data_IF_616643749248
#
_entry.id   IF_616643749248
#
_cell.length_a   1.000
_cell.length_b   1.000
_cell.length_c   1.000
_cell.angle_alpha   90.00
_cell.angle_beta   90.00
_cell.angle_gamma   90.00
#
_symmetry.space_group_name_H-M   'P 1'
#
loop_
_entity.id
_entity.type
_entity.pdbx_description
1 polymer ?
#
# COMPACT_ATOMS: atom_id res chain seq x y z
N UNK A 1 -15.04 77.47 100.90
CA UNK A 1 -15.28 77.11 99.78
C UNK A 1 -15.42 75.97 99.34
N UNK A 2 -15.81 75.63 98.08
CA UNK A 2 -17.37 75.01 98.44
C UNK A 2 -17.46 73.26 97.49
N UNK A 3 -18.42 72.80 97.45
CA UNK A 3 -19.12 71.94 96.00
C UNK A 3 -18.55 70.77 95.78
N UNK A 4 -18.94 69.49 95.92
CA UNK A 4 -20.05 69.28 94.75
C UNK A 4 -20.68 67.89 95.52
N UNK A 5 -22.15 67.58 95.62
CA UNK A 5 -22.28 66.05 95.49
C UNK A 5 -22.42 65.10 94.76
N UNK A 6 -21.79 64.04 94.92
CA UNK A 6 -22.00 62.67 93.88
C UNK A 6 -23.20 62.40 94.00
N UNK A 7 -23.65 62.59 92.32
CA UNK A 7 -24.47 62.07 91.90
C UNK A 7 -24.54 60.68 91.49
N UNK A 8 -25.50 59.64 91.80
CA UNK A 8 -25.46 58.09 91.43
C UNK A 8 -26.01 57.82 90.14
N UNK A 9 -25.27 57.51 88.89
CA UNK A 9 -25.33 56.79 87.91
C UNK A 9 -26.21 55.46 88.06
N UNK A 10 -27.13 55.32 87.48
CA UNK A 10 -27.63 53.78 87.71
C UNK A 10 -26.94 52.60 86.72
N UNK A 11 -26.68 51.88 86.80
CA UNK A 11 -26.33 50.90 85.52
C UNK A 11 -27.07 50.12 84.68
N UNK A 12 -27.19 50.79 83.42
CA UNK A 12 -27.84 49.81 82.66
C UNK A 12 -27.77 48.84 82.43
N UNK A 13 -28.72 47.45 82.53
CA UNK A 13 -28.50 46.20 81.83
C UNK A 13 -27.77 46.26 80.22
N UNK A 14 -26.89 45.33 79.88
CA UNK A 14 -26.40 44.91 78.85
C UNK A 14 -27.54 44.12 78.18
N UNK A 15 -27.91 44.58 76.82
CA UNK A 15 -29.43 43.71 75.71
C UNK A 15 -28.82 42.40 75.61
N UNK A 16 -29.70 41.44 75.81
CA UNK A 16 -29.13 40.02 75.47
C UNK A 16 -28.85 39.77 74.26
N UNK A 17 -27.69 38.41 74.04
CA UNK A 17 -26.94 38.13 72.97
C UNK A 17 -28.24 37.37 72.25
N UNK A 18 -28.43 37.81 71.06
CA UNK A 18 -29.19 37.08 70.47
C UNK A 18 -28.21 36.20 69.57
N UNK A 19 -28.28 34.95 69.98
CA UNK A 19 -28.17 33.60 69.71
C UNK A 19 -28.64 33.46 67.73
N UNK A 20 -27.87 33.88 66.95
CA UNK A 20 -28.69 33.49 65.72
C UNK A 20 -28.28 32.25 65.35
N UNK A 21 -29.38 30.89 64.84
CA UNK A 21 -29.30 29.54 64.55
C UNK A 21 -28.62 30.32 63.32
N UNK A 22 -27.65 29.62 62.65
CA UNK A 22 -27.27 29.61 61.17
C UNK A 22 -27.71 28.27 60.70
N UNK A 23 -28.71 29.14 60.39
CA UNK A 23 -29.86 28.15 58.75
C UNK A 23 -28.95 27.79 57.79
N UNK A 24 -29.28 26.11 57.41
CA UNK A 24 -27.97 25.50 55.95
C UNK A 24 -28.18 26.33 55.34
N UNK A 25 -27.10 27.01 54.22
CA UNK A 25 -27.39 27.42 53.24
C UNK A 25 -27.77 26.69 52.20
N UNK A 26 -29.02 26.31 51.79
CA UNK A 26 -29.12 25.25 50.61
C UNK A 26 -28.88 25.36 49.66
N UNK A 27 -28.12 26.80 49.13
CA UNK A 27 -27.41 27.66 48.28
C UNK A 27 -26.65 27.02 47.55
N UNK A 28 -25.78 26.83 48.73
CA UNK A 28 -24.02 26.01 48.56
C UNK A 28 -24.25 24.69 48.51
N UNK A 29 -25.06 23.62 48.76
CA UNK A 29 -25.40 22.74 47.97
C UNK A 29 -25.96 22.58 46.80
N UNK A 30 -26.60 23.48 46.33
CA UNK A 30 -27.48 23.36 44.64
C UNK A 30 -26.09 23.79 43.53
N UNK A 31 -25.40 24.67 44.06
CA UNK A 31 -24.46 24.91 43.44
C UNK A 31 -23.35 23.93 43.01
N UNK A 32 -23.04 23.02 44.41
CA UNK A 32 -22.35 22.58 43.84
C UNK A 32 -22.35 20.70 43.71
N UNK A 33 -23.66 20.48 43.49
CA UNK A 33 -24.62 19.56 43.18
C UNK A 33 -24.58 20.02 41.42
N UNK A 34 -24.35 21.62 40.55
CA UNK A 34 -24.64 21.68 39.62
C UNK A 34 -23.18 21.52 38.49
N UNK A 35 -22.27 22.14 39.70
CA UNK A 35 -20.69 22.04 38.97
C UNK A 35 -20.29 20.80 39.18
N UNK A 36 -21.14 19.71 39.78
CA UNK A 36 -20.28 18.41 39.36
C UNK A 36 -21.39 17.97 38.50
N UNK A 37 -22.39 17.91 38.00
CA UNK A 37 -23.09 17.62 37.34
C UNK A 37 -22.57 17.88 35.72
N UNK A 38 -22.05 19.47 35.67
CA UNK A 38 -21.75 19.89 34.62
C UNK A 38 -19.97 18.74 34.01
N UNK A 39 -19.30 18.60 34.99
CA UNK A 39 -18.04 18.00 35.03
C UNK A 39 -18.32 16.73 34.91
N UNK A 40 -19.26 16.19 35.45
CA UNK A 40 -19.63 15.03 34.87
C UNK A 40 -20.42 15.01 33.44
N UNK A 41 -21.06 16.02 32.67
CA UNK A 41 -21.37 15.74 31.38
C UNK A 41 -20.21 16.35 30.39
N UNK A 42 -19.20 17.33 30.91
CA UNK A 42 -17.89 17.36 30.06
C UNK A 42 -16.96 15.96 30.09
N UNK A 43 -16.93 15.11 31.11
CA UNK A 43 -15.89 14.90 31.07
C UNK A 43 -16.84 13.13 29.76
N UNK A 44 -18.40 13.15 30.19
CA UNK A 44 -19.00 12.07 29.44
C UNK A 44 -18.59 12.54 27.53
N UNK A 45 -18.68 13.60 27.25
CA UNK A 45 -18.65 14.68 26.15
C UNK A 45 -17.17 14.17 25.61
N UNK A 46 -15.96 14.84 26.43
CA UNK A 46 -14.71 14.20 26.17
C UNK A 46 -14.61 12.68 26.11
N UNK A 47 -15.39 11.93 26.36
CA UNK A 47 -15.00 10.40 26.39
C UNK A 47 -15.66 9.85 24.96
N UNK A 48 -16.88 10.46 25.20
CA UNK A 48 -17.23 10.83 23.19
C UNK A 48 -16.54 10.69 22.27
N UNK A 49 -16.08 12.08 22.37
CA UNK A 49 -15.31 12.63 21.39
C UNK A 49 -14.22 11.81 21.35
N UNK A 50 -13.53 11.04 22.42
CA UNK A 50 -11.98 10.66 22.55
C UNK A 50 -12.84 9.33 21.58
N UNK A 51 -13.93 8.52 22.18
CA UNK A 51 -14.06 7.00 21.26
C UNK A 51 -14.52 7.66 19.95
N UNK A 52 -15.39 8.33 19.50
CA UNK A 52 -15.43 8.55 18.31
C UNK A 52 -14.31 9.41 17.20
N UNK A 53 -13.41 9.98 17.82
CA UNK A 53 -12.37 9.92 17.34
C UNK A 53 -11.47 8.73 16.63
N UNK A 54 -11.76 7.40 18.30
CA UNK A 54 -11.20 6.67 17.57
C UNK A 54 -11.86 5.67 16.79
N UNK A 55 -13.31 5.64 16.64
CA UNK A 55 -14.13 5.00 15.43
C UNK A 55 -13.73 5.87 14.06
N UNK A 56 -13.60 6.84 14.05
CA UNK A 56 -13.54 7.95 13.30
C UNK A 56 -11.99 8.04 12.60
N UNK A 57 -11.39 6.49 12.72
CA UNK A 57 -10.14 6.35 12.37
C UNK A 57 -9.61 7.56 11.42
N UNK A 58 -8.66 8.24 12.07
CA UNK A 58 -7.79 9.01 10.51
C UNK A 58 -8.28 8.64 9.28
N UNK A 59 -9.12 9.09 8.26
CA UNK A 59 -9.33 8.87 7.44
C UNK A 59 -7.85 9.78 6.74
N UNK A 60 -6.85 9.44 6.70
CA UNK A 60 -5.56 10.06 5.55
C UNK A 60 -6.20 10.53 4.67
N UNK A 61 -6.83 11.89 4.43
CA UNK A 61 -7.69 12.75 3.19
C UNK A 61 -6.55 13.07 2.22
N UNK A 62 -5.19 12.81 2.37
CA UNK A 62 -4.10 12.75 2.00
C UNK A 62 -2.75 12.10 1.37
N UNK A 63 -2.91 10.96 1.44
CA UNK A 63 -2.03 9.85 1.04
C UNK A 63 -2.35 10.32 -0.69
N UNK A 64 -1.28 10.86 -1.23
CA UNK A 64 -1.24 10.09 -2.28
C UNK A 64 -1.55 8.59 -2.98
N UNK A 65 -2.56 8.48 -3.83
CA UNK A 65 -2.80 7.23 -3.91
C UNK A 65 -2.21 5.98 -4.53
N UNK A 66 -1.72 5.11 -3.75
CA UNK A 66 -0.66 4.16 -4.05
C UNK A 66 -0.96 3.37 -5.38
N UNK A 67 -2.21 3.24 -5.90
CA UNK A 67 -3.12 2.19 -6.88
C UNK A 67 -2.86 2.97 -8.25
N UNK A 68 -2.17 2.37 -9.06
CA UNK A 68 -1.69 2.99 -10.75
C UNK A 68 -2.65 2.61 -11.31
N UNK A 69 -3.22 3.40 -12.36
CA UNK A 69 -3.90 2.41 -13.62
C UNK A 69 -2.85 3.46 -15.15
N UNK A 70 -2.57 2.05 -15.96
CA UNK A 70 -1.65 2.07 -16.61
C UNK A 70 -2.49 2.23 -18.22
N UNK A 71 -2.96 3.40 -18.86
CA UNK A 71 -3.21 3.17 -20.54
C UNK A 71 -2.19 3.21 -21.69
N UNK A 72 -2.34 2.11 -22.31
CA UNK A 72 -1.37 2.65 -23.34
C UNK A 72 -1.58 3.07 -24.59
N UNK A 73 -2.70 3.26 -25.01
CA UNK A 73 -3.29 3.88 -25.89
C UNK A 73 -3.01 5.36 -26.30
N UNK A 74 -1.98 6.19 -25.76
CA UNK A 74 -1.81 7.61 -25.57
C UNK A 74 -0.31 7.61 -25.82
N UNK A 75 0.34 6.77 -25.82
CA UNK A 75 2.17 7.17 -25.76
C UNK A 75 3.11 7.20 -26.95
N UNK A 76 2.25 6.42 -28.24
CA UNK A 76 2.97 6.17 -29.19
C UNK A 76 2.80 7.37 -30.65
N UNK A 77 2.20 8.95 -29.78
CA UNK A 77 2.27 9.73 -30.75
C UNK A 77 2.52 11.11 -29.68
N UNK A 78 2.83 10.86 -29.05
CA UNK A 78 3.97 12.03 -28.55
C UNK A 78 5.39 11.81 -27.98
N UNK A 79 6.15 10.94 -28.10
CA UNK A 79 7.64 11.35 -28.31
C UNK A 79 7.83 12.12 -29.72
N UNK A 80 7.59 13.23 -29.65
CA UNK A 80 8.25 14.44 -30.16
C UNK A 80 8.26 15.51 -29.20
N UNK A 81 9.56 16.15 -28.84
CA UNK A 81 10.11 17.43 -28.35
C UNK A 81 9.24 18.12 -26.74
N UNK A 82 9.41 17.67 -25.68
CA UNK A 82 8.81 18.19 -24.77
C UNK A 82 9.62 17.47 -23.00
N UNK A 83 10.97 18.54 -23.13
CA UNK A 83 11.53 18.73 -22.08
C UNK A 83 10.99 18.97 -20.69
N UNK A 84 10.06 17.73 -20.52
CA UNK A 84 9.40 17.77 -18.72
C UNK A 84 9.74 16.39 -18.56
N UNK A 85 10.54 16.11 -17.63
CA UNK A 85 10.99 15.12 -16.56
C UNK A 85 9.32 14.58 -15.91
N UNK A 86 8.78 13.51 -16.08
CA UNK A 86 7.98 13.01 -15.36
C UNK A 86 8.91 12.64 -14.39
N UNK A 87 8.69 13.52 -13.04
CA UNK A 87 9.36 12.76 -11.79
C UNK A 87 8.82 11.17 -11.43
N UNK A 88 9.38 9.87 -12.12
CA UNK A 88 9.67 9.36 -11.18
C UNK A 88 9.59 8.86 -10.06
N UNK A 89 8.87 7.58 -9.48
CA UNK A 89 9.16 7.91 -8.16
C UNK A 89 10.12 6.85 -7.98
N UNK A 90 10.77 7.13 -6.90
CA UNK A 90 12.66 6.57 -6.72
C UNK A 90 12.62 5.75 -5.71
N UNK A 91 12.72 4.46 -5.72
CA UNK A 91 13.12 3.51 -4.92
C UNK A 91 14.41 2.42 -4.87
N UNK A 92 14.44 1.60 -4.39
CA UNK A 92 15.70 0.62 -4.77
C UNK A 92 15.61 -0.84 -5.84
N UNK A 93 14.07 -1.46 -5.28
CA UNK A 93 13.57 -2.26 -6.22
C UNK A 93 11.72 -2.02 -6.17
N UNK A 94 11.02 -2.54 -7.34
CA UNK A 94 9.88 -2.49 -7.46
C UNK A 94 9.37 -3.43 -7.66
N UNK A 95 8.83 -4.61 -6.61
CA UNK A 95 7.63 -5.58 -6.95
C UNK A 95 6.59 -5.30 -7.43
N UNK A 96 5.94 -6.40 -8.47
CA UNK A 96 5.47 -6.59 -9.28
C UNK A 96 4.76 -7.96 -9.15
N UNK A 97 3.39 -8.21 -7.84
CA UNK A 97 3.25 -9.30 -7.63
C UNK A 97 2.19 -9.45 -8.65
N UNK A 98 2.24 -10.57 -9.57
CA UNK A 98 1.51 -11.14 -11.08
C UNK A 98 -0.18 -11.72 -10.02
N UNK A 99 -1.16 -11.16 -10.66
CA UNK A 99 -2.69 -11.77 -9.60
C UNK A 99 -3.99 -11.80 -10.91
N UNK A 100 -4.36 -12.63 -10.54
CA UNK A 100 -5.87 -12.37 -11.80
C UNK A 100 -7.23 -12.75 -10.78
N UNK A 101 -8.35 -12.30 -11.81
CA UNK A 101 -9.65 -12.24 -11.11
C UNK A 101 -9.57 -13.52 -10.17
N UNK A 102 -9.42 -15.03 -10.82
CA UNK A 102 -9.56 -15.84 -9.99
C UNK A 102 -8.79 -16.31 -8.08
N UNK A 103 -7.74 -15.17 -8.13
CA UNK A 103 -6.74 -15.35 -6.66
C UNK A 103 -7.02 -14.24 -5.87
N UNK A 104 -8.39 -13.93 -5.64
CA UNK A 104 -8.95 -12.94 -4.51
C UNK A 104 -8.40 -13.10 -2.82
N UNK A 105 -8.75 -14.75 -3.22
CA UNK A 105 -8.26 -15.60 -1.71
C UNK A 105 -6.71 -15.73 -1.34
N UNK A 106 -5.95 -15.81 -2.47
CA UNK A 106 -4.31 -15.63 -2.53
C UNK A 106 -4.12 -14.27 -2.23
N UNK A 107 -4.46 -13.25 -2.86
CA UNK A 107 -4.15 -12.00 -2.02
C UNK A 107 -4.54 -11.85 -0.61
N UNK A 108 -5.93 -11.99 -0.50
CA UNK A 108 -6.12 -11.63 0.74
C UNK A 108 -4.81 -12.91 1.84
N UNK A 109 -4.89 -14.30 1.35
CA UNK A 109 -3.80 -14.80 2.37
C UNK A 109 -2.09 -14.12 2.76
N UNK A 110 -1.87 -13.36 1.23
CA UNK A 110 -0.69 -12.45 1.28
C UNK A 110 -1.02 -11.28 2.36
N UNK A 111 -1.92 -10.78 2.49
CA UNK A 111 -2.34 -9.77 3.25
C UNK A 111 -2.54 -10.23 4.43
N UNK A 112 -2.87 -11.15 4.59
CA UNK A 112 -2.71 -11.96 6.46
C UNK A 112 -1.05 -12.30 6.59
N UNK A 113 -0.48 -12.64 5.86
CA UNK A 113 0.92 -13.03 6.20
C UNK A 113 2.23 -11.45 5.57
N UNK A 114 2.88 -11.66 5.00
CA UNK A 114 3.71 -10.86 4.42
C UNK A 114 4.07 -9.45 3.93
N UNK A 115 2.47 -9.31 3.43
CA UNK A 115 2.15 -7.96 2.45
C UNK A 115 1.02 -7.31 2.98
N UNK A 116 1.75 -6.29 3.78
CA UNK A 116 0.56 -5.67 4.85
C UNK A 116 -0.69 -5.74 4.13
N UNK A 117 -2.04 -5.51 4.39
CA UNK A 117 -3.55 -4.57 3.96
C UNK A 117 -3.65 -3.24 4.26
N UNK A 118 -2.79 -2.90 5.38
CA UNK A 118 -3.19 -1.18 5.72
C UNK A 118 -2.37 -0.36 4.91
N UNK A 119 -2.35 0.83 4.63
CA UNK A 119 -1.86 1.62 4.09
C UNK A 119 -0.43 1.80 4.82
N UNK A 120 -0.45 1.96 6.69
CA UNK A 120 0.66 2.74 7.13
C UNK A 120 1.57 1.25 7.24
N UNK A 121 1.48 0.04 7.13
CA UNK A 121 1.70 -1.07 7.38
C UNK A 121 2.59 -0.95 5.73
N UNK A 122 1.76 -0.95 4.53
CA UNK A 122 2.76 -1.09 3.87
C UNK A 122 3.98 -0.05 3.72
N UNK A 123 3.37 1.34 3.83
CA UNK A 123 4.66 2.10 3.60
C UNK A 123 5.36 1.98 4.72
N UNK A 124 5.49 1.23 5.72
CA UNK A 124 6.42 0.51 6.74
C UNK A 124 7.06 0.00 6.08
N UNK A 125 6.68 -0.99 5.43
CA UNK A 125 7.11 -2.35 4.93
C UNK A 125 8.20 -1.43 3.57
N UNK A 126 7.58 -0.57 2.89
CA UNK A 126 8.18 -0.27 1.66
C UNK A 126 9.99 0.44 2.04
N UNK A 127 9.22 1.73 3.10
CA UNK A 127 10.04 2.21 4.07
C UNK A 127 11.85 1.59 4.46
N UNK A 128 11.00 0.16 5.00
CA UNK A 128 12.33 -0.40 5.51
C UNK A 128 13.12 -0.94 4.77
N UNK A 129 12.38 -1.51 3.77
CA UNK A 129 13.08 -2.19 2.88
C UNK A 129 13.88 -1.77 1.24
N UNK A 130 13.09 -0.27 1.61
CA UNK A 130 13.74 0.09 -0.23
C UNK A 130 12.93 -0.30 -1.72
N UNK A 131 11.96 -1.16 -1.03
CA UNK A 131 11.21 -1.95 -2.22
C UNK A 131 9.88 -1.44 -2.19
N UNK A 132 9.45 -1.26 -3.22
CA UNK A 132 7.48 -0.51 -3.61
C UNK A 132 6.99 -2.01 -4.02
N UNK A 133 5.91 -2.13 -3.49
CA UNK A 133 5.02 -3.37 -3.84
C UNK A 133 3.65 -3.94 -3.89
N UNK A 134 3.17 -3.76 -5.58
CA UNK A 134 2.08 -3.88 -6.04
C UNK A 134 1.32 -4.91 -6.85
N UNK A 135 0.35 -5.14 -6.15
CA UNK A 135 -0.58 -6.16 -7.34
C UNK A 135 -0.45 -6.04 -8.45
N UNK A 136 -0.46 -7.11 -9.55
CA UNK A 136 -0.43 -6.79 -10.80
C UNK A 136 -1.56 -7.61 -11.52
N UNK A 137 -2.49 -6.43 -12.14
CA UNK A 137 -4.05 -7.02 -12.52
C UNK A 137 -4.24 -6.55 -13.71
N UNK A 138 -4.86 -7.05 -14.92
CA UNK A 138 -5.25 -6.52 -15.84
C UNK A 138 -6.63 -6.19 -15.39
N UNK A 139 -7.20 -6.11 -16.53
CA UNK A 139 -8.90 -6.04 -16.85
C UNK A 139 -9.29 -7.34 -17.27
N UNK A 140 -11.02 -7.28 -17.12
CA UNK A 140 -12.10 -8.38 -17.59
C UNK A 140 -13.37 -7.70 -18.20
N UNK A 141 -13.48 -8.29 -19.24
CA UNK A 141 -15.28 -7.70 -19.33
C UNK A 141 -16.30 -8.31 -18.98
N UNK A 142 -15.97 -8.72 -17.68
CA UNK A 142 -17.13 -9.07 -16.54
C UNK A 142 -17.06 -8.04 -15.64
N UNK A 143 -18.26 -7.37 -16.00
CA UNK A 143 -18.95 -6.02 -15.12
C UNK A 143 -18.29 -6.67 -13.63
N UNK A 144 -19.19 -7.93 -13.30
CA UNK A 144 -19.02 -8.24 -11.72
C UNK A 144 -17.67 -8.52 -10.94
N UNK A 145 -17.26 -9.36 -12.11
CA UNK A 145 -15.39 -8.67 -11.89
C UNK A 145 -14.70 -8.17 -11.35
N UNK A 146 -15.00 -6.77 -12.50
CA UNK A 146 -14.34 -5.58 -12.71
C UNK A 146 -14.81 -4.90 -11.58
N UNK A 147 -16.84 -4.78 -11.02
CA UNK A 147 -16.91 -3.69 -9.82
C UNK A 147 -16.20 -4.36 -8.71
N UNK A 148 -16.27 -5.93 -8.38
CA UNK A 148 -15.40 -6.84 -7.18
C UNK A 148 -13.64 -6.18 -7.00
N UNK A 149 -13.11 -6.21 -7.91
CA UNK A 149 -11.85 -5.54 -8.21
C UNK A 149 -11.90 -4.14 -7.54
N UNK A 150 -12.61 -3.25 -8.40
CA UNK A 150 -12.73 -1.73 -7.73
C UNK A 150 -12.76 -1.91 -6.34
N UNK A 151 -14.07 -2.50 -5.81
CA UNK A 151 -14.16 -2.53 -4.39
C UNK A 151 -12.47 -3.22 -3.10
N UNK A 152 -12.11 -3.54 -3.54
CA UNK A 152 -10.94 -3.84 -3.37
C UNK A 152 -9.79 -3.00 -3.54
N UNK A 153 -9.49 -2.50 -4.55
CA UNK A 153 -8.73 -1.04 -5.06
C UNK A 153 -8.84 -0.57 -4.08
N UNK A 154 -10.49 0.44 -3.64
CA UNK A 154 -10.98 1.14 -2.82
C UNK A 154 -10.26 1.16 -1.50
N UNK A 155 -10.54 -0.40 -0.95
CA UNK A 155 -10.22 -1.07 0.35
C UNK A 155 -8.70 -1.07 0.64
N UNK A 156 -8.00 -1.48 -0.53
CA UNK A 156 -6.72 -1.83 0.43
C UNK A 156 -5.47 -0.85 -0.42
N UNK A 157 -6.37 0.12 -1.77
CA UNK A 157 -5.15 0.90 -2.44
C UNK A 157 -3.61 0.47 -2.86
N UNK A 158 -3.63 -1.11 -3.24
CA UNK A 158 -2.30 -1.76 -3.15
C UNK A 158 -2.53 -2.47 -4.54
N UNK A 159 -2.46 -1.43 -5.68
CA UNK A 159 -1.98 -2.40 -7.44
C UNK A 159 -2.04 -1.64 -8.30
N UNK A 160 -1.56 -2.47 -8.80
CA UNK A 160 -0.76 -1.80 -10.67
C UNK A 160 -2.17 -1.91 -11.70
N UNK A 161 -2.97 -1.32 -12.16
CA UNK A 161 -3.92 -1.37 -12.89
C UNK A 161 -2.97 -1.73 -14.43
N UNK A 162 -3.47 -2.48 -14.89
CA UNK A 162 -2.60 -2.60 -16.82
C UNK A 162 -3.77 -3.44 -17.45
N UNK A 163 -3.96 -1.90 -18.73
CA UNK A 163 -4.94 -1.77 -19.73
C UNK A 163 -4.40 -3.21 -20.76
N UNK A 164 -4.32 -4.62 -20.45
CA UNK A 164 -4.38 -6.30 -20.87
C UNK A 164 -5.52 -6.70 -20.54
N UNK A 165 -6.09 -7.54 -21.28
CA UNK A 165 -7.31 -8.42 -21.31
C UNK A 165 -6.41 -9.53 -20.25
N UNK A 166 -7.17 -9.73 -18.69
CA UNK A 166 -6.28 -11.07 -18.21
C UNK A 166 -6.99 -12.28 -18.95
N UNK A 167 -6.16 -13.39 -19.61
CA UNK A 167 -6.20 -13.91 -19.80
C UNK A 167 -4.64 -15.43 -19.84
N UNK A 168 -5.19 -16.59 -19.48
CA UNK A 168 -3.64 -17.41 -18.99
C UNK A 168 -2.61 -17.25 -20.60
N UNK A 169 -3.35 -17.57 -22.03
CA UNK A 169 -2.56 -17.34 -22.89
C UNK A 169 -1.68 -15.77 -23.06
N UNK A 170 -2.20 -15.06 -22.23
CA UNK A 170 -1.79 -13.68 -22.69
C UNK A 170 -0.59 -13.31 -21.27
N UNK A 171 -0.66 -14.30 -20.65
CA UNK A 171 0.21 -14.09 -19.26
C UNK A 171 1.64 -13.64 -19.93
N UNK A 172 2.17 -13.60 -20.92
CA UNK A 172 3.70 -12.62 -21.29
C UNK A 172 3.30 -11.49 -21.71
N UNK A 173 2.22 -11.35 -22.18
CA UNK A 173 1.90 -10.21 -22.92
C UNK A 173 1.75 -9.05 -21.42
N UNK A 174 1.27 -9.52 -20.45
CA UNK A 174 1.17 -8.93 -19.14
C UNK A 174 2.21 -8.75 -18.38
N UNK A 175 3.18 -9.76 -18.58
CA UNK A 175 4.68 -9.77 -17.72
C UNK A 175 5.17 -8.44 -18.64
N UNK A 176 5.64 -8.58 -19.92
CA UNK A 176 5.97 -7.31 -20.49
C UNK A 176 5.09 -6.07 -20.28
N UNK A 177 3.97 -5.98 -20.28
CA UNK A 177 3.33 -4.70 -19.94
C UNK A 177 3.45 -4.29 -18.82
N UNK A 178 3.78 -5.10 -17.52
CA UNK A 178 4.55 -5.07 -16.27
C UNK A 178 5.70 -3.91 -16.01
N UNK A 179 6.73 -4.75 -17.16
CA UNK A 179 7.99 -4.26 -17.03
C UNK A 179 7.77 -2.90 -17.73
N UNK A 180 7.08 -2.28 -18.59
CA UNK A 180 6.98 -1.27 -19.26
C UNK A 180 6.23 -0.06 -18.64
N UNK A 181 5.17 -0.59 -17.66
CA UNK A 181 4.34 0.24 -16.87
C UNK A 181 5.49 0.66 -15.27
N UNK A 182 5.92 -0.19 -14.87
CA UNK A 182 6.83 -0.36 -13.86
C UNK A 182 8.01 0.95 -14.02
N UNK A 183 8.91 0.91 -15.43
CA UNK A 183 9.74 1.26 -15.37
C UNK A 183 9.37 2.87 -16.01
N UNK A 184 7.92 2.41 -16.51
CA UNK A 184 7.88 4.59 -16.87
C UNK A 184 7.35 5.04 -15.21
N UNK A 185 6.79 4.35 -14.30
CA UNK A 185 6.23 4.63 -12.99
C UNK A 185 7.24 4.99 -12.39
N UNK A 186 8.21 3.84 -12.12
CA UNK A 186 9.46 4.26 -10.85
C UNK A 186 10.79 4.19 -11.32
N UNK A 187 11.42 4.77 -10.64
CA UNK A 187 13.01 4.86 -11.30
C UNK A 187 13.66 3.90 -10.01
N UNK A 188 13.95 2.46 -10.66
CA UNK A 188 14.57 1.60 -9.68
C UNK A 188 15.50 0.97 -10.59
N UNK A 189 16.66 0.36 -9.30
CA UNK A 189 17.57 -0.15 -9.82
C UNK A 189 17.30 -1.83 -10.49
N UNK A 190 16.00 -2.50 -9.71
CA UNK A 190 15.68 -3.38 -10.16
C UNK A 190 14.07 -3.66 -10.14
N UNK A 191 13.58 -4.23 -11.15
CA UNK A 191 12.11 -4.48 -11.26
C UNK A 191 11.89 -6.19 -10.88
N UNK A 192 11.31 -6.69 -9.96
CA UNK A 192 10.92 -7.78 -9.24
C UNK A 192 9.49 -8.51 -10.07
N UNK A 193 9.10 -9.06 -10.75
CA UNK A 193 8.53 -10.06 -11.37
C UNK A 193 8.13 -11.30 -9.83
N UNK A 194 6.87 -11.38 -9.33
CA UNK A 194 6.85 -12.31 -8.20
C UNK A 194 5.64 -12.56 -8.57
N UNK A 195 4.92 -14.17 -8.60
CA UNK A 195 3.71 -14.57 -8.54
C UNK A 195 3.10 -14.40 -6.81
N UNK A 196 1.35 -15.22 -6.70
CA UNK A 196 0.48 -14.89 -6.16
C UNK A 196 0.63 -16.22 -5.04
N UNK A 197 1.00 -16.97 -5.38
CA UNK A 197 1.11 -18.41 -4.55
C UNK A 197 2.77 -18.31 -4.36
N UNK A 198 3.26 -17.58 -4.07
CA UNK A 198 4.97 -17.83 -3.02
C UNK A 198 4.55 -17.16 -1.62
N UNK A 199 5.60 -17.55 -0.61
CA UNK A 199 6.21 -16.53 0.56
C UNK A 199 7.30 -15.93 0.18
N UNK A 200 7.40 -14.70 0.36
CA UNK A 200 8.35 -13.89 0.19
C UNK A 200 8.67 -13.23 1.59
N UNK A 201 10.06 -13.37 1.38
CA UNK A 201 10.47 -12.39 2.78
C UNK A 201 11.49 -11.23 2.34
N UNK A 202 10.50 -10.02 2.64
CA UNK A 202 10.94 -8.89 1.89
C UNK A 202 12.74 -8.12 2.20
N UNK A 203 12.86 -8.75 3.40
CA UNK A 203 13.87 -7.74 4.03
C UNK A 203 15.37 -8.79 3.42
N UNK A 204 14.92 -9.76 2.56
CA UNK A 204 15.91 -11.13 2.43
C UNK A 204 15.98 -10.57 0.62
N UNK A 205 15.07 -10.04 0.20
CA UNK A 205 15.26 -9.23 -0.97
C UNK A 205 15.67 -8.08 -1.14
N UNK A 206 15.19 -7.08 -0.40
CA UNK A 206 15.78 -6.20 -0.32
C UNK A 206 17.72 -6.19 0.00
N UNK A 207 18.17 -7.01 0.77
CA UNK A 207 19.47 -7.20 0.60
C UNK A 207 19.95 -8.14 -0.24
N UNK A 208 19.31 -8.51 -1.12
CA UNK A 208 19.66 -9.25 -2.25
C UNK A 208 19.88 -8.29 -3.47
N UNK A 209 19.04 -7.51 -3.68
CA UNK A 209 18.99 -6.70 -4.73
C UNK A 209 20.07 -5.64 -4.32
N UNK A 210 19.80 -4.92 -3.09
CA UNK A 210 21.66 -3.83 -2.66
C UNK A 210 22.99 -4.60 -2.71
N UNK A 211 23.30 -5.52 -3.11
CA UNK A 211 24.21 -6.15 -3.30
C UNK A 211 25.28 -5.61 -4.45
N UNK A 212 26.48 -5.33 -4.34
CA UNK A 212 26.73 -4.56 -5.35
C UNK A 212 27.36 -5.87 -6.60
N UNK A 213 27.67 -5.15 -7.94
CA UNK A 213 27.56 -6.26 -8.93
C UNK A 213 28.40 -5.12 -9.85
N UNK A 214 29.53 -6.26 -10.43
CA UNK A 214 30.54 -5.02 -11.71
C UNK A 214 29.53 -4.96 -12.92
N UNK A 215 28.63 -6.18 -13.14
CA UNK A 215 27.73 -5.76 -14.52
C UNK A 215 26.40 -4.91 -14.22
N UNK A 216 25.65 -4.02 -15.13
CA UNK A 216 24.94 -3.37 -14.59
C UNK A 216 23.22 -4.05 -15.71
N UNK A 217 23.55 -4.69 -16.28
CA UNK A 217 22.77 -5.63 -16.95
C UNK A 217 22.62 -7.34 -16.05
N UNK A 218 21.69 -7.20 -15.06
CA UNK A 218 21.63 -8.17 -14.35
C UNK A 218 19.79 -9.14 -14.35
N UNK A 219 20.26 -10.05 -14.53
CA UNK A 219 18.76 -11.21 -14.30
C UNK A 219 19.48 -11.78 -13.36
N UNK A 220 18.17 -11.81 -12.58
CA UNK A 220 18.53 -12.76 -11.19
C UNK A 220 16.97 -13.95 -11.21
N UNK A 221 17.42 -14.93 -10.63
CA UNK A 221 16.21 -15.66 -10.55
C UNK A 221 16.75 -17.56 -10.37
N UNK A 222 16.08 -18.45 -9.63
CA UNK A 222 16.38 -19.69 -10.24
C UNK A 222 16.51 -20.32 -11.05
N UNK A 223 18.24 -19.61 -11.41
CA UNK A 223 18.26 -20.03 -13.25
C UNK A 223 18.03 -21.27 -14.05
N UNK A 224 17.37 -22.14 -14.56
CA UNK A 224 17.62 -23.19 -14.98
C UNK A 224 17.80 -23.03 -16.76
N UNK A 225 17.74 -24.89 -16.75
CA UNK A 225 17.63 -24.91 -18.24
C UNK A 225 17.30 -26.57 -18.79
N UNK A 226 16.66 -26.57 -19.81
CA UNK A 226 16.01 -27.98 -19.30
C UNK A 226 15.28 -28.43 -21.08
N UNK A 227 14.90 -29.27 -21.30
CA UNK A 227 14.16 -29.70 -22.91
C UNK A 227 13.10 -28.91 -23.27
N UNK A 228 13.05 -28.59 -24.04
CA UNK A 228 11.46 -27.62 -25.09
C UNK A 228 10.77 -28.92 -25.18
N UNK A 229 9.37 -28.56 -24.74
CA UNK A 229 8.49 -29.65 -24.20
C UNK A 229 7.75 -29.68 -25.79
N UNK A 230 8.03 -30.88 -27.15
CA UNK A 230 7.01 -30.87 -28.14
C UNK A 230 6.03 -31.69 -28.11
N UNK A 231 5.79 -32.24 -27.43
CA UNK A 231 4.51 -32.74 -27.21
C UNK A 231 3.04 -32.33 -26.83
N UNK A 232 2.13 -32.22 -27.73
CA UNK A 232 1.30 -31.86 -27.27
C UNK A 232 0.16 -32.00 -26.60
N UNK A 233 0.52 -33.19 -25.54
CA UNK A 233 -0.39 -33.79 -24.39
C UNK A 233 0.24 -33.30 -22.96
N UNK A 234 1.60 -32.44 -23.07
CA UNK A 234 2.37 -32.36 -22.04
C UNK A 234 1.43 -30.82 -21.62
N UNK A 235 1.42 -30.22 -20.39
CA UNK A 235 1.27 -29.00 -19.85
C UNK A 235 1.85 -28.00 -20.43
N UNK A 236 3.13 -28.05 -21.06
CA UNK A 236 4.25 -27.04 -21.12
C UNK A 236 4.74 -26.93 -22.64
N UNK A 237 3.53 -27.87 -23.61
CA UNK A 237 3.86 -28.13 -25.14
C UNK A 237 4.36 -26.39 -25.55
N UNK A 238 4.78 -26.80 -26.37
CA UNK A 238 5.68 -24.93 -27.16
C UNK A 238 5.34 -25.42 -28.75
N UNK A 239 4.20 -24.89 -29.12
CA UNK A 239 4.25 -24.58 -30.46
C UNK A 239 5.04 -24.39 -31.12
N UNK A 240 5.60 -22.86 -30.92
CA UNK A 240 7.22 -22.55 -31.73
C UNK A 240 7.82 -23.49 -31.03
N UNK A 241 7.97 -24.69 -30.83
CA UNK A 241 9.35 -25.11 -30.85
C UNK A 241 10.57 -25.15 -31.86
N UNK A 242 9.79 -25.54 -32.94
CA UNK A 242 11.10 -25.36 -33.90
C UNK A 242 11.88 -23.91 -33.95
N UNK A 243 11.42 -23.08 -32.97
CA UNK A 243 12.31 -21.53 -33.23
C UNK A 243 13.29 -21.87 -31.62
N UNK A 244 13.47 -23.01 -31.25
CA UNK A 244 13.33 -22.39 -29.66
C UNK A 244 15.25 -23.76 -29.87
N UNK A 245 14.86 -24.46 -30.74
CA UNK A 245 15.67 -25.94 -30.40
C UNK A 245 14.95 -26.64 -29.61
N UNK A 246 16.12 -27.62 -29.19
CA UNK A 246 16.12 -28.70 -28.63
C UNK A 246 15.72 -28.71 -26.95
N UNK A 247 16.15 -27.32 -26.60
CA UNK A 247 16.22 -26.83 -24.77
C UNK A 247 16.46 -25.55 -25.38
N UNK A 248 15.63 -24.57 -23.84
CA UNK A 248 15.14 -23.75 -23.83
C UNK A 248 16.42 -22.80 -23.35
N UNK A 249 16.84 -21.51 -23.81
CA UNK A 249 17.99 -21.22 -23.56
C UNK A 249 18.27 -20.79 -21.81
N UNK A 250 19.15 -20.43 -21.16
CA UNK A 250 19.08 -20.56 -19.40
C UNK A 250 17.68 -19.63 -19.11
N UNK A 251 17.39 -19.71 -18.28
CA UNK A 251 16.26 -18.82 -18.01
C UNK A 251 15.85 -18.79 -16.32
N UNK A 252 15.67 -17.98 -15.59
CA UNK A 252 14.74 -17.66 -13.83
C UNK A 252 13.95 -18.71 -14.42
N UNK A 253 12.87 -19.04 -13.51
CA UNK A 253 12.43 -19.72 -12.80
C UNK A 253 11.12 -19.37 -12.57
N UNK A 254 9.85 -19.41 -12.92
CA UNK A 254 8.46 -19.07 -12.83
C UNK A 254 8.05 -18.09 -11.69
N UNK A 255 8.28 -18.57 -10.31
CA UNK A 255 7.62 -17.83 -9.46
C UNK A 255 8.51 -17.05 -9.01
N UNK A 256 9.76 -16.52 -9.17
CA UNK A 256 10.23 -14.76 -8.61
C UNK A 256 11.11 -14.33 -9.63
N UNK A 257 11.71 -13.45 -10.31
CA UNK A 257 12.90 -12.91 -11.19
C UNK A 257 12.76 -11.77 -10.99
N UNK A 258 14.25 -11.18 -10.87
CA UNK A 258 14.72 -9.90 -10.66
C UNK A 258 15.42 -9.20 -12.01
N UNK A 259 15.08 -7.64 -12.50
CA UNK A 259 15.49 -7.46 -13.57
C UNK A 259 16.08 -6.57 -13.61
N UNK A 260 17.21 -5.67 -14.02
CA UNK A 260 18.22 -4.75 -13.85
C UNK A 260 17.29 -3.85 -14.25
N UNK A 261 17.76 -1.86 -14.42
CA UNK A 261 17.03 -0.83 -14.83
C UNK A 261 17.39 -1.01 -16.37
N UNK A 262 18.85 -1.38 -16.29
CA UNK A 262 19.33 -1.10 -17.91
C UNK A 262 18.41 -2.69 -19.14
N UNK A 263 18.44 -3.69 -18.28
CA UNK A 263 17.26 -4.65 -18.82
C UNK A 263 16.09 -4.20 -19.20
N UNK A 264 15.60 -4.02 -17.91
CA UNK A 264 14.26 -3.56 -18.25
C UNK A 264 13.69 -2.19 -19.44
N UNK A 265 14.74 -1.37 -19.52
CA UNK A 265 15.07 -0.20 -20.19
C UNK A 265 14.62 -0.69 -21.82
N UNK A 266 15.63 -1.34 -21.84
CA UNK A 266 15.93 -2.63 -23.29
C UNK A 266 14.63 -2.79 -23.42
N UNK A 267 14.22 -3.86 -22.81
CA UNK A 267 12.72 -4.22 -22.98
C UNK A 267 11.81 -3.39 -23.00
N UNK A 268 12.26 -1.93 -22.33
CA UNK A 268 10.77 -1.05 -22.55
C UNK A 268 10.72 -0.23 -23.73
N UNK A 269 11.97 -0.06 -24.23
CA UNK A 269 12.33 0.41 -25.54
C UNK A 269 11.48 -0.48 -27.09
N UNK A 270 11.35 -1.49 -27.17
CA UNK A 270 10.77 -2.69 -27.91
C UNK A 270 9.30 -2.18 -28.34
N UNK A 271 9.69 -2.31 -29.52
CA UNK A 271 7.88 -2.17 -29.91
C UNK A 271 6.83 -3.13 -30.51
N UNK A 272 5.54 -3.21 -29.56
CA UNK A 272 4.98 -4.31 -29.45
C UNK A 272 5.02 -4.92 -30.75
N UNK A 273 4.84 -4.79 -31.86
CA UNK A 273 4.52 -5.62 -32.97
C UNK A 273 5.58 -6.85 -33.64
N UNK A 274 6.65 -6.46 -32.61
CA UNK A 274 7.96 -7.44 -33.47
C UNK A 274 8.44 -8.78 -32.37
N UNK A 275 7.60 -8.94 -31.64
CA UNK A 275 7.69 -9.62 -30.61
C UNK A 275 6.53 -11.30 -30.63
N UNK A 276 8.24 -12.63 -30.91
CA UNK A 276 7.36 -13.69 -30.94
C UNK A 276 6.94 -14.23 -29.65
N UNK A 277 6.05 -13.85 -29.01
CA UNK A 277 5.93 -14.90 -27.73
C UNK A 277 5.89 -16.07 -27.70
N UNK A 278 6.42 -17.07 -26.51
CA UNK A 278 6.03 -17.92 -26.22
C UNK A 278 4.75 -18.29 -25.47
N UNK A 279 3.96 -18.97 -25.21
CA UNK A 279 2.53 -18.52 -24.42
C UNK A 279 2.75 -19.41 -23.07
N UNK A 280 3.58 -20.20 -22.75
CA UNK A 280 3.83 -21.48 -22.24
C UNK A 280 5.43 -21.04 -21.02
N UNK A 281 5.95 -19.95 -21.65
CA UNK A 281 7.34 -19.32 -21.01
C UNK A 281 7.25 -18.13 -21.14
N UNK A 282 6.52 -17.88 -20.34
CA UNK A 282 6.94 -16.01 -19.40
C UNK A 282 8.57 -15.88 -19.77
N UNK A 283 9.13 -16.95 -18.75
CA UNK A 283 10.40 -16.78 -18.28
C UNK A 283 11.26 -16.42 -19.86
N UNK A 284 11.25 -17.23 -20.46
CA UNK A 284 12.07 -17.82 -21.71
C UNK A 284 11.54 -16.42 -22.85
N UNK A 285 10.35 -15.71 -22.79
CA UNK A 285 10.28 -14.59 -23.36
C UNK A 285 11.15 -13.25 -22.83
N UNK A 286 11.43 -13.30 -21.72
CA UNK A 286 12.46 -12.24 -21.27
C UNK A 286 13.91 -12.14 -21.70
N UNK A 287 14.37 -13.75 -22.14
CA UNK A 287 15.99 -13.95 -22.52
C UNK A 287 15.79 -13.77 -24.15
N UNK A 288 14.45 -14.36 -25.02
CA UNK A 288 14.83 -14.78 -26.23
C UNK A 288 14.37 -12.91 -26.84
N UNK A 289 14.64 -12.00 -26.30
CA UNK A 289 14.43 -10.26 -26.42
C UNK A 289 15.57 -9.47 -25.82
N UNK A 290 16.68 -10.20 -25.12
CA UNK A 290 17.51 -9.67 -25.05
C UNK A 290 18.98 -10.29 -25.88
#
# INVERSE_FOLDING_TARGET
MPSTPKLFHPKMPSPPKLFHARQPSYSRRLTVLILCFLIGISGFIFGFIAISRQRLGYRCKYAKPNSVSVTWDRLASSIDSGNGGQNRHKVMGFVGIQTGFGSAGRRRSLRKSWFPSDHQGLQRLEESTGLAFRFVIGRTADKSKMSNLRKEIAEYDDFLLLDIEEEYSKLPYKTLAYFKAAYALFDSDFYVKADDDIYLRPDRLSLLLAKDRHHSQTYLGCMKKGPVFTDPKLKWYEPLSHLLGKEYFLHAYGPIYALSADVVASLASLRNNRQVFFPFCQCVFAIGVL
#
